data_IF_496381478360
#
_entry.id   IF_496381478360
#
_cell.length_a   1.000
_cell.length_b   1.000
_cell.length_c   1.000
_cell.angle_alpha   90.00
_cell.angle_beta   90.00
_cell.angle_gamma   90.00
#
_symmetry.space_group_name_H-M   'P 1'
#
loop_
_entity.id
_entity.type
_entity.pdbx_description
1 polymer ?
#
# COMPACT_ATOMS: atom_id res chain seq x y z
N UNK A 1 13.28 11.61 -13.36
CA UNK A 1 12.80 12.02 -11.85
C UNK A 1 11.16 11.11 -11.93
N UNK A 2 10.80 10.69 -11.23
CA UNK A 2 9.58 10.12 -10.65
C UNK A 2 8.53 11.27 -9.89
N UNK A 3 7.19 10.87 -10.40
CA UNK A 3 6.15 11.36 -10.08
C UNK A 3 5.43 10.66 -9.36
N UNK A 4 4.71 11.10 -8.18
CA UNK A 4 3.91 10.27 -7.17
C UNK A 4 2.75 11.24 -7.53
N UNK A 5 1.36 10.06 -7.69
CA UNK A 5 -0.13 10.89 -8.10
C UNK A 5 -1.21 9.87 -7.24
N UNK A 6 -1.93 11.22 -6.97
CA UNK A 6 -3.64 10.19 -6.51
C UNK A 6 -4.28 10.23 -7.91
N UNK A 7 -4.53 8.74 -7.98
CA UNK A 7 -5.98 8.73 -8.89
C UNK A 7 -7.29 8.70 -8.27
N UNK A 8 -8.13 8.91 -9.93
CA UNK A 8 -9.25 8.55 -9.48
C UNK A 8 -9.88 7.10 -10.14
N UNK A 9 -10.07 6.08 -9.37
CA UNK A 9 -10.32 4.54 -9.84
C UNK A 9 -11.43 4.69 -10.44
N UNK A 10 -12.83 5.52 -10.77
CA UNK A 10 -13.67 5.92 -11.83
C UNK A 10 -13.50 6.25 -13.18
N UNK A 11 -12.03 6.42 -13.09
CA UNK A 11 -11.45 6.72 -14.43
C UNK A 11 -11.19 5.18 -15.22
N UNK A 12 -11.74 4.81 -16.49
CA UNK A 12 -11.63 3.38 -17.17
C UNK A 12 -10.11 3.16 -17.07
N UNK A 13 -9.26 4.12 -17.64
CA UNK A 13 -7.94 4.36 -18.09
C UNK A 13 -7.06 3.97 -16.79
N UNK A 14 -7.40 4.86 -15.82
CA UNK A 14 -6.63 4.40 -13.91
C UNK A 14 -6.83 2.74 -13.95
N UNK A 15 -8.05 2.71 -13.75
CA UNK A 15 -8.29 1.13 -13.77
C UNK A 15 -8.11 0.30 -14.29
N UNK A 16 -7.51 0.35 -15.36
CA UNK A 16 -6.63 -0.53 -16.44
C UNK A 16 -5.32 -0.38 -16.07
N UNK A 17 -4.84 0.64 -15.62
CA UNK A 17 -3.06 0.87 -15.51
C UNK A 17 -2.77 0.15 -14.37
N UNK A 18 -3.99 0.23 -13.60
CA UNK A 18 -3.95 -0.43 -11.74
C UNK A 18 -4.42 -2.03 -12.24
N UNK A 19 -4.92 -2.77 -12.82
CA UNK A 19 -4.51 -3.78 -12.84
C UNK A 19 -3.49 -4.36 -13.56
N UNK A 20 -3.06 -4.06 -14.85
CA UNK A 20 -1.94 -4.08 -15.28
C UNK A 20 -1.17 -4.08 -14.39
N UNK A 21 -0.50 -3.28 -13.41
CA UNK A 21 0.85 -3.32 -12.96
C UNK A 21 0.22 -4.18 -11.80
N UNK A 22 -0.60 -4.21 -11.46
CA UNK A 22 -1.38 -5.43 -9.64
C UNK A 22 -0.77 -6.76 -10.78
N UNK A 23 -0.92 -7.03 -11.71
CA UNK A 23 -0.71 -8.31 -12.99
C UNK A 23 0.79 -8.48 -12.46
N UNK A 24 1.49 -7.75 -13.58
CA UNK A 24 2.99 -7.72 -13.17
C UNK A 24 3.63 -7.71 -12.08
N UNK A 25 2.78 -7.47 -11.25
CA UNK A 25 3.62 -7.39 -10.09
C UNK A 25 3.19 -8.30 -8.35
N UNK A 26 2.41 -8.76 -8.52
CA UNK A 26 2.01 -9.77 -7.90
C UNK A 26 1.45 -11.33 -8.60
N UNK A 27 1.31 -11.08 -9.84
CA UNK A 27 1.21 -12.13 -10.87
C UNK A 27 -0.13 -13.09 -10.29
N UNK A 28 -0.26 -14.51 -10.16
CA UNK A 28 -1.13 -15.01 -9.45
C UNK A 28 -0.93 -15.09 -7.80
N UNK A 29 -0.03 -14.51 -6.95
CA UNK A 29 0.33 -14.52 -5.86
C UNK A 29 -0.88 -13.91 -5.12
N UNK A 30 -1.70 -12.80 -5.65
CA UNK A 30 -2.84 -12.31 -4.99
C UNK A 30 -4.03 -11.91 -5.48
N UNK A 31 -5.47 -12.13 -5.21
CA UNK A 31 -6.27 -11.80 -6.06
C UNK A 31 -6.26 -10.39 -6.39
N UNK A 32 -6.91 -9.85 -7.50
CA UNK A 32 -6.96 -8.33 -8.14
C UNK A 32 -8.18 -7.61 -6.97
N UNK A 33 -7.35 -6.51 -6.42
CA UNK A 33 -8.41 -5.72 -5.51
C UNK A 33 -9.39 -4.95 -5.73
N UNK A 34 -10.29 -4.90 -5.06
CA UNK A 34 -11.61 -4.01 -5.78
C UNK A 34 -11.41 -2.70 -5.80
N UNK A 35 -10.50 -1.43 -6.65
CA UNK A 35 -10.09 -0.73 -6.58
C UNK A 35 -10.55 0.09 -6.11
N UNK A 36 -12.43 0.44 -6.34
CA UNK A 36 -13.26 1.94 -6.07
C UNK A 36 -13.72 1.73 -4.30
N UNK A 37 -13.49 0.61 -3.84
CA UNK A 37 -13.49 1.24 -2.39
C UNK A 37 -12.09 1.48 -1.37
N UNK A 38 -11.58 1.84 -2.23
CA UNK A 38 -10.19 2.72 -1.49
C UNK A 38 -9.75 3.88 -2.20
N UNK A 39 -8.07 4.34 -1.55
CA UNK A 39 -7.76 5.58 -2.19
C UNK A 39 -6.41 4.57 -3.05
N UNK A 40 -6.42 5.60 -3.89
CA UNK A 40 -4.98 4.80 -4.52
C UNK A 40 -4.09 5.68 -5.25
N UNK A 41 -2.87 5.41 -5.24
CA UNK A 41 -1.63 6.36 -6.12
C UNK A 41 -1.02 5.64 -7.09
N UNK A 42 -0.91 6.43 -8.28
CA UNK A 42 0.76 6.27 -8.92
C UNK A 42 1.62 6.42 -9.03
N UNK A 43 2.90 5.79 -9.36
CA UNK A 43 4.50 6.95 -9.60
C UNK A 43 4.68 6.85 -11.03
N UNK A 44 5.25 7.30 -11.71
CA UNK A 44 5.42 7.60 -12.87
C UNK A 44 6.80 7.41 -13.43
N UNK A 45 7.19 7.21 -14.37
CA UNK A 45 8.74 7.96 -14.92
C UNK A 45 8.20 8.71 -16.15
N UNK A 46 8.01 10.08 -16.42
CA UNK A 46 7.76 10.46 -17.66
C UNK A 46 6.10 10.03 -17.56
N UNK A 47 5.51 9.60 -18.76
CA UNK A 47 4.21 9.28 -18.71
C UNK A 47 4.12 8.06 -18.46
N UNK A 48 5.17 7.00 -18.51
CA UNK A 48 4.74 5.99 -17.95
C UNK A 48 4.77 5.70 -16.46
N UNK A 49 3.40 4.25 -16.21
CA UNK A 49 3.14 4.02 -14.75
C UNK A 49 4.09 3.17 -14.42
N UNK A 50 4.72 2.88 -13.47
CA UNK A 50 5.50 2.29 -13.09
C UNK A 50 5.46 1.56 -11.71
N UNK A 51 4.79 1.86 -11.23
CA UNK A 51 4.47 1.68 -9.48
C UNK A 51 3.27 2.24 -9.14
N UNK A 52 2.49 1.52 -7.68
CA UNK A 52 1.12 1.64 -7.61
C UNK A 52 0.72 1.50 -6.03
N UNK A 53 0.08 2.14 -5.53
CA UNK A 53 -0.25 1.93 -4.15
C UNK A 53 -1.64 2.35 -3.73
N UNK A 54 -2.03 0.98 -2.54
CA UNK A 54 -3.77 1.79 -2.15
C UNK A 54 -3.88 1.83 -0.45
N UNK A 55 -4.89 1.97 -0.26
CA UNK A 55 -5.28 2.03 1.45
C UNK A 55 -6.40 2.08 1.05
N UNK A 56 -7.62 1.27 2.05
CA UNK A 56 -8.93 1.56 2.31
C UNK A 56 -8.84 1.62 4.11
N UNK A 57 -10.69 2.04 4.51
CA UNK A 57 -10.28 1.88 5.45
C UNK A 57 -10.62 0.50 6.24
N UNK A 58 -10.12 0.42 7.44
CA UNK A 58 -9.90 -0.68 7.70
C UNK A 58 -11.23 -1.11 8.46
N UNK A 59 -11.60 -2.35 8.60
CA UNK A 59 -12.86 -3.04 9.11
C UNK A 59 -12.48 -3.64 10.45
N UNK A 60 -11.59 -4.25 10.45
CA UNK A 60 -11.22 -4.85 11.74
C UNK A 60 -10.55 -3.98 13.01
N UNK A 61 -9.61 -3.03 12.44
CA UNK A 61 -9.14 -1.97 13.46
C UNK A 61 -9.28 -0.54 13.26
N UNK A 62 -10.30 -0.37 14.42
CA UNK A 62 -11.06 0.81 14.42
C UNK A 62 -9.90 2.18 14.31
N UNK A 63 -10.77 2.94 13.47
CA UNK A 63 -10.32 4.49 12.86
C UNK A 63 -8.73 4.27 12.28
N UNK A 64 -8.56 3.54 11.65
CA UNK A 64 -7.13 3.22 10.77
C UNK A 64 -7.24 2.86 9.46
N UNK A 65 -6.67 2.68 8.79
CA UNK A 65 -6.39 2.34 7.07
C UNK A 65 -5.81 1.39 6.62
N UNK A 66 -6.14 0.28 6.39
CA UNK A 66 -5.43 -0.88 5.95
C UNK A 66 -4.68 -0.64 4.48
N UNK A 67 -3.11 -0.70 4.37
CA UNK A 67 -2.42 -0.79 3.17
C UNK A 67 -2.66 -2.11 2.98
N UNK A 68 -3.29 -1.60 1.52
CA UNK A 68 -3.35 -3.16 0.54
C UNK A 68 -2.54 -4.06 -0.09
N UNK A 69 -2.30 -3.07 -0.75
CA UNK A 69 -1.41 -3.20 -1.90
C UNK A 69 0.18 -1.98 -2.21
N UNK A 70 1.14 -2.68 -2.48
CA UNK A 70 1.94 -1.64 -2.99
C UNK A 70 2.86 -2.56 -3.77
N UNK A 71 3.30 -2.07 -5.09
CA UNK A 71 3.56 -2.72 -6.23
C UNK A 71 4.80 -2.06 -6.77
N UNK A 72 6.04 -2.21 -7.45
CA UNK A 72 6.79 -1.58 -8.21
C UNK A 72 7.73 -2.77 -9.13
N UNK A 73 7.47 -2.36 -10.69
CA UNK A 73 7.99 -3.11 -11.84
C UNK A 73 9.23 -3.15 -11.07
N UNK A 74 9.53 -4.47 -11.31
CA UNK A 74 11.12 -4.96 -10.93
C UNK A 74 12.18 -4.28 -11.53
N UNK A 75 12.47 -3.50 -13.05
CA UNK A 75 13.10 -2.82 -13.24
C UNK A 75 13.13 -1.56 -12.44
N UNK A 76 12.06 -1.41 -11.89
CA UNK A 76 12.09 0.16 -11.33
C UNK A 76 12.42 0.33 -9.54
N UNK A 77 12.92 -1.59 -8.94
CA UNK A 77 13.13 -1.31 -7.47
C UNK A 77 14.07 -1.12 -7.26
N UNK A 78 14.28 -0.93 -5.92
CA UNK A 78 15.38 0.04 -4.87
C UNK A 78 15.32 1.15 -5.27
N UNK A 79 14.61 1.95 -5.59
CA UNK A 79 14.84 3.47 -5.98
C UNK A 79 14.42 4.21 -4.89
N UNK A 80 13.62 3.53 -3.84
CA UNK A 80 12.37 3.93 -3.31
C UNK A 80 11.26 4.52 -3.25
N UNK A 81 10.41 3.95 -4.19
CA UNK A 81 8.73 4.52 -4.92
C UNK A 81 8.09 3.59 -4.05
N UNK A 82 8.42 2.75 -3.23
CA UNK A 82 7.44 2.24 -2.50
C UNK A 82 7.47 3.07 -1.33
N UNK A 83 8.60 3.40 -0.54
CA UNK A 83 8.76 4.30 0.78
C UNK A 83 7.84 5.67 -0.13
N UNK A 84 8.34 6.37 -0.92
CA UNK A 84 7.47 7.78 -1.58
C UNK A 84 5.37 7.18 -1.32
N UNK A 85 5.84 6.16 -2.02
CA UNK A 85 3.77 5.64 -2.38
C UNK A 85 3.07 5.42 -0.76
N UNK A 86 4.62 4.68 0.21
CA UNK A 86 3.58 4.75 1.81
C UNK A 86 3.57 6.11 2.48
N UNK A 87 4.06 6.89 2.09
CA UNK A 87 4.03 8.20 2.39
C UNK A 87 3.10 9.40 2.12
N UNK A 88 2.76 8.75 0.69
CA UNK A 88 1.31 9.82 0.08
C UNK A 88 0.28 8.78 0.91
N UNK A 89 0.41 7.64 1.24
CA UNK A 89 -0.98 6.90 1.88
C UNK A 89 -0.71 7.54 3.38
N UNK A 90 0.12 8.13 4.17
CA UNK A 90 0.37 8.46 5.34
C UNK A 90 -0.19 9.83 5.22
N UNK A 91 0.07 10.63 4.70
CA UNK A 91 0.00 12.19 4.22
C UNK A 91 -1.49 12.08 3.74
N UNK A 92 -2.60 11.13 3.20
CA UNK A 92 -3.49 11.65 3.28
C UNK A 92 -4.29 10.86 4.52
N UNK A 93 -3.47 9.68 4.71
CA UNK A 93 -4.09 9.10 6.29
C UNK A 93 -4.62 10.20 7.51
N UNK A 94 -3.10 10.87 7.27
CA UNK A 94 -3.48 12.23 8.77
C UNK A 94 -4.52 13.39 7.99
N UNK A 95 -4.65 13.42 6.86
CA UNK A 95 -5.98 14.22 6.66
C UNK A 95 -7.40 14.26 6.71
N UNK A 96 -7.16 12.81 6.65
CA UNK A 96 -8.98 11.87 7.36
C UNK A 96 -9.12 11.81 8.48
N UNK A 97 -8.00 12.09 9.09
CA UNK A 97 -7.74 11.47 10.86
C UNK A 97 -7.72 9.98 11.26
N UNK A 98 -7.09 9.23 10.48
CA UNK A 98 -6.65 8.17 10.78
C UNK A 98 -5.94 8.27 11.68
N UNK A 99 -5.93 7.56 13.19
CA UNK A 99 -5.27 7.50 14.19
C UNK A 99 -3.83 6.33 14.06
N UNK A 100 -3.87 5.16 12.98
CA UNK A 100 -3.09 4.62 12.72
C UNK A 100 -3.71 3.54 11.00
N UNK A 101 -2.33 3.20 10.52
CA UNK A 101 -1.72 2.54 9.47
C UNK A 101 -1.61 1.16 9.71
N UNK A 102 -2.50 0.00 9.41
CA UNK A 102 -1.97 -1.17 9.46
C UNK A 102 -1.96 -2.23 8.12
N UNK A 103 -0.64 -2.77 8.27
CA UNK A 103 -0.67 -4.09 7.04
C UNK A 103 -0.55 -5.79 7.52
N UNK A 104 0.16 -6.07 6.40
CA UNK A 104 0.62 -7.39 6.70
C UNK A 104 1.41 -7.76 5.71
N UNK A 105 1.98 -8.80 6.17
CA UNK A 105 2.96 -9.57 4.94
C UNK A 105 3.40 -10.78 5.69
N UNK A 106 3.48 -11.82 4.42
CA UNK A 106 3.11 -13.22 4.68
C UNK A 106 4.93 -13.57 3.59
N UNK A 107 5.68 -14.03 4.00
CA UNK A 107 6.47 -14.97 3.26
C UNK A 107 7.38 -13.92 2.48
N UNK A 108 7.57 -12.38 2.75
CA UNK A 108 7.61 -11.77 1.88
C UNK A 108 8.58 -10.47 2.89
N UNK A 109 9.93 -11.25 2.84
CA UNK A 109 11.29 -10.05 3.40
C UNK A 109 11.58 -8.84 3.03
N UNK A 110 11.72 -8.42 1.68
CA UNK A 110 11.45 -7.21 1.05
C UNK A 110 10.22 -6.54 1.83
N UNK A 111 9.33 -6.51 1.71
CA UNK A 111 8.22 -5.93 1.77
C UNK A 111 8.59 -5.55 3.61
N UNK A 112 8.86 -6.66 4.05
CA UNK A 112 8.66 -6.87 5.42
C UNK A 112 9.97 -5.77 5.89
N UNK A 113 10.73 -5.66 5.56
CA UNK A 113 12.21 -4.48 5.38
C UNK A 113 11.79 -3.23 5.12
N UNK A 114 10.50 -3.22 4.38
CA UNK A 114 10.58 -1.69 3.78
C UNK A 114 9.31 -1.54 4.65
N UNK A 115 8.66 -1.78 5.72
CA UNK A 115 8.00 -1.71 6.82
C UNK A 115 8.63 -1.47 7.30
N UNK A 116 9.38 -1.74 8.14
CA UNK A 116 10.27 -1.41 9.09
C UNK A 116 11.48 -0.27 8.86
N UNK A 117 11.77 0.23 7.57
CA UNK A 117 12.33 1.16 6.92
C UNK A 117 11.05 2.70 7.12
N UNK A 118 10.13 2.51 7.02
CA UNK A 118 8.85 3.74 7.01
C UNK A 118 8.48 3.56 8.30
N UNK A 119 8.77 3.01 9.09
CA UNK A 119 8.66 3.39 10.94
C UNK A 119 7.28 2.53 11.10
N UNK A 120 6.98 1.20 10.40
CA UNK A 120 6.24 0.75 11.07
C UNK A 120 6.53 -0.55 11.90
N UNK A 121 5.91 -1.08 12.90
CA UNK A 121 6.09 -1.76 14.05
C UNK A 121 5.78 -2.77 13.70
N UNK A 122 5.89 -4.32 14.32
CA UNK A 122 5.20 -5.41 14.51
C UNK A 122 4.68 -5.06 15.38
N UNK A 123 2.96 -5.59 15.11
CA UNK A 123 2.45 -5.93 15.98
C UNK A 123 1.23 -7.07 16.40
N UNK A 124 0.69 -7.02 17.63
CA UNK A 124 -0.24 -8.17 17.62
C UNK A 124 -1.55 -7.94 17.59
N UNK A 125 -2.28 -8.07 16.51
CA UNK A 125 -3.86 -7.77 16.19
C UNK A 125 -4.63 -8.34 17.23
N UNK A 126 -5.74 -7.92 17.58
CA UNK A 126 -6.87 -8.09 18.38
C UNK A 126 -7.30 -9.92 17.63
N UNK A 127 -7.77 -9.67 16.34
CA UNK A 127 -8.06 -10.53 15.25
C UNK A 127 -7.33 -10.66 14.86
N UNK A 128 -6.36 -11.57 14.28
CA UNK A 128 -5.48 -12.03 13.41
C UNK A 128 -6.02 -12.41 12.00
N UNK A 129 -6.06 -11.85 10.66
CA UNK A 129 -6.44 -12.24 9.54
C UNK A 129 -6.14 -12.66 8.49
N UNK A 130 -4.82 -12.88 8.97
CA UNK A 130 -3.93 -13.48 7.43
C UNK A 130 -3.65 -15.06 8.19
N UNK A 131 -2.56 -15.78 7.33
CA UNK A 131 -2.42 -16.93 8.02
C UNK A 131 -1.37 -17.33 8.95
N UNK A 132 -1.21 -17.96 9.20
CA UNK A 132 -0.42 -18.73 10.71
C UNK A 132 1.14 -17.80 10.75
N UNK A 133 1.46 -17.58 9.51
CA UNK A 133 3.38 -16.75 9.37
C UNK A 133 2.76 -15.43 8.67
N UNK A 134 1.78 -14.70 9.09
CA UNK A 134 1.85 -13.42 8.65
C UNK A 134 2.18 -12.46 9.72
N UNK A 135 3.05 -11.63 9.12
CA UNK A 135 3.66 -10.49 10.16
C UNK A 135 2.57 -9.21 9.70
N UNK A 136 2.17 -9.01 11.30
CA UNK A 136 1.50 -7.51 11.27
C UNK A 136 1.95 -6.55 11.84
N UNK A 137 1.82 -5.24 10.99
CA UNK A 137 2.79 -4.22 10.76
C UNK A 137 1.37 -3.30 11.19
N UNK A 138 2.23 -2.09 12.03
CA UNK A 138 1.00 -0.66 12.70
C UNK A 138 2.00 0.54 12.61
N UNK A 139 1.59 1.40 11.91
CA UNK A 139 2.07 2.35 11.98
C UNK A 139 1.01 3.61 12.72
N UNK A 140 1.60 4.04 14.10
CA UNK A 140 0.75 5.33 14.73
C UNK A 140 0.82 6.34 13.77
N UNK A 141 -0.16 7.22 13.80
CA UNK A 141 0.17 8.75 13.06
C UNK A 141 0.45 9.59 14.12
N UNK A 142 -0.44 9.58 15.03
CA UNK A 142 -0.29 10.81 16.39
C UNK A 142 0.30 10.27 17.29
N UNK A 143 1.49 11.05 17.81
CA UNK A 143 1.41 10.96 19.33
C UNK A 143 0.68 11.03 20.65
N UNK A 144 0.75 9.68 20.90
CA UNK A 144 -0.61 9.61 22.02
C UNK A 144 0.16 9.85 23.69
#
# INVERSE_FOLDING_TARGET
MYSIRAVDVDDDEVAEILGDLHQLTFLDSAALPQFGSGSWWLAYDAAKAIAFAGAVPSTLVRNSGYLCRVGVLQKYRGRGLQRRLMRAIEGQARRIGWESIVSDTTDNLISANNFIRAGYQLYDPEVPWGWTNTLYWRKRLFAV
#
